data_IF_195786311226
#
_entry.id   IF_195786311226
#
_cell.length_a   1.000
_cell.length_b   1.000
_cell.length_c   1.000
_cell.angle_alpha   90.00
_cell.angle_beta   90.00
_cell.angle_gamma   90.00
#
_symmetry.space_group_name_H-M   'P 1'
#
loop_
_entity.id
_entity.type
_entity.pdbx_description
1 polymer ?
#
# COMPACT_ATOMS: atom_id res chain seq x y z
N UNK A 1 -34.88 10.35 2.88
CA UNK A 1 -35.04 10.02 1.55
C UNK A 1 -34.18 9.29 0.31
N UNK A 2 -32.64 9.41 0.50
CA UNK A 2 -31.59 8.82 0.15
C UNK A 2 -30.91 8.06 1.27
N UNK A 3 -31.00 8.57 2.22
CA UNK A 3 -29.97 8.02 2.82
C UNK A 3 -30.91 6.88 3.51
N UNK A 4 -32.41 6.68 3.37
CA UNK A 4 -33.22 5.58 4.60
C UNK A 4 -32.91 4.48 3.38
N UNK A 5 -32.79 4.55 2.27
CA UNK A 5 -32.90 3.25 1.16
C UNK A 5 -31.69 2.66 1.44
N UNK A 6 -30.82 2.93 2.02
CA UNK A 6 -29.05 2.02 1.99
C UNK A 6 -29.35 1.96 3.31
N UNK A 7 -30.07 2.39 4.33
CA UNK A 7 -30.19 1.68 5.59
C UNK A 7 -31.53 0.06 5.83
N UNK A 8 -31.94 0.27 4.43
CA UNK A 8 -33.06 -1.09 4.53
C UNK A 8 -32.75 -2.05 3.79
N UNK A 9 -31.22 -2.28 2.81
CA UNK A 9 -31.08 -3.75 2.11
C UNK A 9 -29.83 -4.11 3.01
N UNK A 10 -29.15 -3.67 4.06
CA UNK A 10 -27.87 -4.39 4.93
C UNK A 10 -28.56 -4.42 6.39
N UNK A 11 -29.02 -5.60 6.86
CA UNK A 11 -29.86 -5.89 7.91
C UNK A 11 -28.27 -5.90 8.51
N UNK A 12 -27.76 -4.53 9.33
CA UNK A 12 -26.40 -4.95 10.19
C UNK A 12 -26.79 -5.83 11.47
N UNK A 13 -27.13 -6.78 11.63
CA UNK A 13 -27.29 -7.75 12.18
C UNK A 13 -26.15 -8.95 13.34
N UNK A 14 -24.92 -8.05 13.10
CA UNK A 14 -23.81 -8.18 13.95
C UNK A 14 -23.81 -6.78 14.62
N UNK A 15 -24.70 -6.57 15.47
CA UNK A 15 -23.75 -5.89 16.42
C UNK A 15 -22.87 -6.80 17.57
N UNK A 16 -21.70 -8.11 17.15
CA UNK A 16 -21.19 -9.04 17.71
C UNK A 16 -20.38 -7.54 18.30
N UNK A 17 -19.98 -7.37 19.64
CA UNK A 17 -18.98 -6.52 20.05
C UNK A 17 -17.87 -6.73 19.45
N UNK A 18 -17.25 -6.07 18.26
CA UNK A 18 -16.44 -5.91 17.90
C UNK A 18 -15.19 -6.02 18.76
N UNK A 19 -14.03 -7.51 18.67
CA UNK A 19 -13.18 -7.74 19.75
C UNK A 19 -12.51 -6.30 20.07
N UNK A 20 -12.30 -5.85 20.96
CA UNK A 20 -11.66 -4.71 21.82
C UNK A 20 -10.48 -5.31 21.45
N UNK A 21 -9.90 -4.85 20.75
CA UNK A 21 -8.54 -5.16 20.46
C UNK A 21 -7.23 -3.96 21.25
N UNK A 22 -8.04 -3.94 22.63
CA UNK A 22 -7.46 -2.52 23.53
C UNK A 22 -6.42 -3.48 23.95
N UNK A 23 -5.43 -3.50 23.13
CA UNK A 23 -3.66 -4.27 23.87
C UNK A 23 -3.55 -3.22 25.28
N UNK A 24 -3.94 -3.60 26.21
CA UNK A 24 -3.31 -3.55 27.45
C UNK A 24 -1.97 -3.01 27.65
N UNK A 25 -0.93 -3.25 26.71
CA UNK A 25 0.58 -2.99 26.38
C UNK A 25 0.30 -1.57 27.06
N UNK A 26 1.18 -1.13 27.44
CA UNK A 26 1.94 0.29 28.17
C UNK A 26 2.38 0.98 26.53
N UNK A 27 1.53 2.00 26.41
CA UNK A 27 1.72 2.78 25.61
C UNK A 27 2.95 3.45 25.60
N UNK A 28 4.10 2.70 25.43
CA UNK A 28 5.71 3.53 24.96
C UNK A 28 5.46 4.38 23.65
N UNK A 29 5.91 5.44 23.68
CA UNK A 29 6.10 6.14 22.95
C UNK A 29 6.83 5.78 21.34
N UNK A 30 6.46 5.61 20.46
CA UNK A 30 6.87 4.68 18.99
C UNK A 30 7.70 5.80 18.73
N UNK A 31 9.22 5.21 18.72
CA UNK A 31 10.17 5.70 18.27
C UNK A 31 10.41 5.34 16.99
N UNK A 32 9.64 5.78 15.75
CA UNK A 32 10.30 5.52 14.71
C UNK A 32 11.37 5.50 13.95
N UNK A 33 12.16 5.92 14.33
CA UNK A 33 13.92 6.07 14.21
C UNK A 33 14.42 4.68 14.70
N UNK A 34 13.76 4.00 15.70
CA UNK A 34 14.09 3.12 16.06
C UNK A 34 13.78 1.76 15.24
N UNK A 35 12.50 2.34 15.18
CA UNK A 35 11.53 1.21 13.98
C UNK A 35 12.07 1.04 12.75
N UNK A 36 12.35 2.02 11.90
CA UNK A 36 12.93 2.03 10.79
C UNK A 36 14.16 1.21 10.64
N UNK A 37 14.72 1.36 11.84
CA UNK A 37 16.38 0.55 12.20
C UNK A 37 16.03 -1.10 12.19
N UNK A 38 15.39 -1.08 12.86
CA UNK A 38 15.11 -2.67 13.48
C UNK A 38 14.47 -3.21 11.75
N UNK A 39 13.70 -2.80 11.17
CA UNK A 39 12.84 -2.81 10.59
C UNK A 39 13.97 -3.15 8.69
N UNK A 40 14.56 -2.07 9.19
CA UNK A 40 16.11 -2.24 7.82
C UNK A 40 17.01 -3.77 8.29
N UNK A 41 16.99 -3.28 9.44
CA UNK A 41 18.24 -4.53 9.85
C UNK A 41 17.24 -6.24 9.72
N UNK A 42 15.96 -6.25 9.78
CA UNK A 42 15.40 -7.20 9.46
C UNK A 42 15.15 -7.61 8.08
N UNK A 43 14.77 -6.62 7.24
CA UNK A 43 14.78 -6.69 5.45
C UNK A 43 16.18 -7.09 5.26
N UNK A 44 17.74 -6.36 5.71
CA UNK A 44 18.90 -6.84 5.49
C UNK A 44 19.01 -8.63 5.89
N UNK A 45 18.63 -9.32 6.56
CA UNK A 45 18.71 -10.30 7.31
C UNK A 45 17.75 -11.18 6.59
N UNK A 46 16.68 -10.94 6.02
CA UNK A 46 15.37 -11.95 5.37
C UNK A 46 15.57 -11.39 4.00
N UNK A 47 16.63 -10.89 3.15
CA UNK A 47 16.48 -10.86 1.83
C UNK A 47 18.01 -10.66 1.34
N UNK A 48 18.88 -11.82 2.07
CA UNK A 48 20.31 -12.02 1.68
C UNK A 48 20.62 -12.83 0.34
N UNK A 49 19.60 -12.98 -0.31
CA UNK A 49 19.74 -14.70 -1.28
C UNK A 49 19.73 -14.09 -3.19
N UNK A 50 19.52 -12.86 -2.72
CA UNK A 50 19.34 -12.07 -3.97
C UNK A 50 19.90 -10.47 -4.62
N UNK A 51 20.29 -10.11 -5.45
CA UNK A 51 20.37 -8.34 -6.10
C UNK A 51 19.41 -7.92 -5.52
N UNK A 52 18.05 -8.15 -5.44
CA UNK A 52 16.74 -7.37 -5.35
C UNK A 52 15.63 -7.08 -4.36
N UNK A 53 16.82 -7.40 -3.07
CA UNK A 53 15.98 -7.26 -1.79
C UNK A 53 14.92 -8.02 -1.87
N UNK A 54 14.46 -8.72 -2.50
CA UNK A 54 13.49 -9.96 -2.30
C UNK A 54 13.52 -10.92 -0.93
N UNK A 55 12.43 -10.98 -0.41
CA UNK A 55 12.73 -11.87 0.55
C UNK A 55 12.50 -13.22 0.25
N UNK A 56 13.83 -13.99 1.07
CA UNK A 56 14.43 -15.03 0.87
C UNK A 56 13.45 -16.39 0.44
N UNK A 57 12.62 -16.34 1.35
CA UNK A 57 11.99 -17.74 0.90
C UNK A 57 10.82 -17.43 -0.41
N UNK A 58 10.65 -16.37 -0.50
CA UNK A 58 9.97 -15.61 -2.16
C UNK A 58 11.07 -16.09 -3.30
N UNK A 59 12.23 -15.63 -3.13
CA UNK A 59 13.24 -15.41 -4.24
C UNK A 59 13.02 -17.67 -4.46
N UNK A 60 13.44 -17.92 -3.63
CA UNK A 60 13.44 -19.69 -3.94
C UNK A 60 12.41 -20.13 -4.77
N UNK A 61 11.12 -19.37 -4.41
CA UNK A 61 9.84 -19.95 -5.47
C UNK A 61 9.94 -19.01 -6.97
N UNK A 62 11.05 -17.76 -6.96
CA UNK A 62 10.42 -16.72 -7.70
C UNK A 62 11.12 -17.34 -8.99
N UNK A 63 12.77 -17.54 -8.40
CA UNK A 63 13.77 -17.86 -9.18
C UNK A 63 14.49 -19.30 -10.38
N UNK A 64 13.04 -19.90 -10.02
CA UNK A 64 12.26 -21.14 -10.96
C UNK A 64 11.19 -20.98 -12.07
N UNK A 65 10.66 -19.67 -11.70
CA UNK A 65 9.70 -19.27 -12.73
C UNK A 65 10.13 -19.13 -13.94
N UNK A 66 9.30 -19.28 -15.22
CA UNK A 66 10.11 -18.99 -16.46
C UNK A 66 9.57 -17.56 -16.69
N UNK A 67 10.17 -16.83 -17.46
CA UNK A 67 9.58 -15.01 -17.99
C UNK A 67 8.41 -15.38 -18.71
N UNK A 68 7.33 -14.87 -18.80
CA UNK A 68 6.22 -14.32 -18.61
C UNK A 68 5.96 -12.75 -19.44
N UNK A 69 5.32 -12.46 -20.38
CA UNK A 69 4.87 -11.26 -20.58
C UNK A 69 4.47 -10.37 -20.04
N UNK A 70 5.16 -9.43 -19.69
CA UNK A 70 4.28 -8.72 -18.68
C UNK A 70 4.06 -7.31 -19.42
N UNK A 71 3.49 -6.97 -20.40
CA UNK A 71 2.58 -5.94 -21.11
C UNK A 71 1.77 -5.48 -20.41
N UNK A 72 0.92 -6.48 -19.66
CA UNK A 72 -0.43 -6.20 -19.04
C UNK A 72 -0.16 -5.30 -17.96
N UNK A 73 1.18 -4.85 -17.33
CA UNK A 73 1.53 -4.45 -16.23
C UNK A 73 0.82 -2.85 -16.18
N UNK A 74 0.93 -1.91 -15.27
CA UNK A 74 1.38 -0.98 -15.75
C UNK A 74 0.35 -0.46 -16.74
N UNK A 75 -1.16 -0.55 -16.44
CA UNK A 75 -1.68 0.03 -17.66
C UNK A 75 -2.43 1.48 -17.02
N UNK A 76 -2.30 2.53 -18.34
CA UNK A 76 -3.07 3.62 -17.97
C UNK A 76 -4.72 3.56 -18.48
N UNK A 77 -4.92 2.49 -19.28
CA UNK A 77 -6.02 2.17 -19.81
C UNK A 77 -6.47 0.77 -18.94
N UNK A 78 -7.77 1.24 -18.21
CA UNK A 78 -8.04 0.12 -16.96
C UNK A 78 -9.28 0.49 -16.57
N UNK A 79 -10.27 -0.41 -16.51
CA UNK A 79 -12.02 0.01 -15.73
C UNK A 79 -11.61 0.49 -13.86
N UNK A 80 -10.51 0.17 -13.40
CA UNK A 80 -10.26 0.10 -12.04
C UNK A 80 -10.06 1.42 -11.77
N UNK A 81 -9.81 2.68 -12.69
CA UNK A 81 -9.32 3.82 -12.69
C UNK A 81 -11.05 4.52 -12.32
N UNK A 82 -12.45 3.69 -12.90
CA UNK A 82 -13.21 4.11 -12.23
C UNK A 82 -14.03 3.47 -11.32
N UNK A 83 -13.66 2.05 -11.14
CA UNK A 83 -13.64 2.11 -9.78
C UNK A 83 -12.97 2.13 -8.29
N UNK A 84 -12.19 3.06 -8.66
CA UNK A 84 -11.81 3.54 -7.79
C UNK A 84 -11.88 5.09 -7.42
N UNK A 85 -12.32 5.78 -8.88
CA UNK A 85 -13.21 6.95 -8.74
C UNK A 85 -14.70 7.19 -8.09
N UNK A 86 -15.29 5.84 -8.05
CA UNK A 86 -16.55 5.31 -7.44
C UNK A 86 -16.20 5.04 -6.23
N UNK A 87 -14.92 4.42 -5.67
CA UNK A 87 -14.81 4.12 -3.92
C UNK A 87 -14.42 5.23 -3.39
N UNK A 88 -14.21 6.37 -3.86
CA UNK A 88 -13.63 7.97 -3.02
C UNK A 88 -15.25 8.58 -3.20
N UNK A 89 -15.38 8.79 -4.33
CA UNK A 89 -16.82 9.52 -4.39
C UNK A 89 -18.26 8.57 -3.32
N UNK A 90 -17.73 7.05 -2.87
CA UNK A 90 -18.79 7.01 -1.84
C UNK A 90 -18.80 6.93 -0.48
N UNK A 91 -17.06 7.28 -0.44
CA UNK A 91 -16.82 7.08 0.78
C UNK A 91 -16.94 8.78 1.32
N UNK A 92 -16.30 9.87 0.50
CA UNK A 92 -16.66 11.32 0.58
C UNK A 92 -18.09 11.34 1.11
N UNK A 93 -19.01 10.63 0.33
CA UNK A 93 -20.68 10.71 0.06
C UNK A 93 -21.54 10.34 1.62
N UNK A 94 -20.25 9.23 2.31
CA UNK A 94 -20.38 8.79 3.26
C UNK A 94 -20.11 9.87 4.59
N UNK A 95 -19.58 10.88 4.10
CA UNK A 95 -18.44 11.49 5.06
C UNK A 95 -17.08 11.17 6.01
N UNK A 96 -16.65 9.93 5.07
CA UNK A 96 -15.53 9.25 5.95
C UNK A 96 -14.46 10.28 5.95
N UNK A 97 -13.82 9.93 6.54
CA UNK A 97 -12.05 10.89 6.68
C UNK A 97 -11.53 9.39 6.00
N UNK A 98 -11.22 9.46 5.59
CA UNK A 98 -10.05 8.48 4.24
C UNK A 98 -8.90 9.21 4.09
N UNK A 99 -7.48 8.58 4.79
CA UNK A 99 -6.29 8.47 4.19
C UNK A 99 -5.82 7.29 2.96
N UNK A 100 -5.80 7.90 1.78
CA UNK A 100 -4.93 7.16 0.32
C UNK A 100 -3.56 7.14 0.73
N UNK A 101 -3.39 5.61 0.49
CA UNK A 101 -1.71 5.52 0.56
C UNK A 101 -1.77 4.63 -0.72
N UNK A 102 -0.59 5.89 -1.81
CA UNK A 102 0.02 4.84 -2.71
C UNK A 102 1.49 4.42 -2.34
N UNK A 103 1.53 3.19 -2.62
CA UNK A 103 2.55 2.02 -1.91
C UNK A 103 3.76 2.42 -2.95
N UNK A 104 4.96 2.17 -2.67
CA UNK A 104 5.99 2.11 -4.14
C UNK A 104 6.28 0.52 -3.89
N UNK A 105 6.85 0.29 -5.28
CA UNK A 105 7.01 -0.73 -5.92
C UNK A 105 8.93 -1.07 -5.54
N UNK A 106 9.13 -1.97 -6.49
CA UNK A 106 10.84 -2.53 -6.40
C UNK A 106 11.41 -2.27 -6.93
N UNK A 107 11.82 -1.17 -7.45
CA UNK A 107 12.56 -0.71 -8.63
C UNK A 107 13.59 -1.69 -8.73
N UNK A 108 14.42 -2.06 -7.71
CA UNK A 108 15.76 -2.93 -8.83
C UNK A 108 14.69 -4.10 -9.56
N UNK A 109 13.81 -4.68 -8.70
CA UNK A 109 13.32 -5.83 -9.80
C UNK A 109 12.76 -5.75 -10.82
N UNK A 110 11.45 -4.40 -10.71
CA UNK A 110 11.25 -3.90 -12.21
C UNK A 110 12.12 -3.53 -13.60
N UNK A 111 13.39 -2.58 -12.91
CA UNK A 111 14.23 -2.59 -13.92
C UNK A 111 14.97 -3.76 -14.49
N UNK A 112 15.21 -5.07 -13.85
CA UNK A 112 15.82 -6.33 -14.05
C UNK A 112 15.07 -6.74 -14.88
N UNK A 113 13.70 -6.62 -14.22
CA UNK A 113 12.61 -7.37 -15.89
C UNK A 113 12.01 -6.32 -17.22
N UNK A 114 12.76 -5.45 -17.67
CA UNK A 114 12.78 -4.15 -18.57
C UNK A 114 11.36 -3.57 -18.12
N UNK A 115 10.69 -3.32 -17.03
CA UNK A 115 9.72 -2.35 -16.88
C UNK A 115 10.34 -0.99 -16.17
N UNK A 116 10.22 -0.06 -17.18
CA UNK A 116 11.11 1.30 -17.17
C UNK A 116 10.13 2.02 -15.85
N UNK A 117 10.93 2.31 -14.94
CA UNK A 117 10.43 4.17 -14.41
C UNK A 117 9.37 4.33 -14.96
N UNK A 118 9.18 5.16 -16.21
CA UNK A 118 8.38 6.02 -17.00
C UNK A 118 7.27 5.62 -16.70
N UNK A 119 6.93 4.12 -16.98
CA UNK A 119 5.61 3.22 -17.17
C UNK A 119 4.97 3.60 -16.10
N UNK A 120 5.96 3.07 -14.94
CA UNK A 120 5.39 3.04 -13.52
C UNK A 120 4.67 4.28 -13.11
N UNK A 121 5.65 5.36 -13.12
CA UNK A 121 5.67 6.82 -12.74
C UNK A 121 4.37 7.62 -13.34
N UNK A 122 3.99 6.87 -15.11
CA UNK A 122 2.60 7.97 -15.14
C UNK A 122 1.34 6.58 -14.91
N UNK A 123 2.03 6.00 -13.85
CA UNK A 123 0.12 5.15 -13.65
C UNK A 123 0.19 5.57 -12.18
N UNK A 124 1.05 5.88 -11.43
CA UNK A 124 0.79 6.44 -10.38
C UNK A 124 0.51 7.90 -9.97
N UNK A 125 1.17 8.73 -11.11
CA UNK A 125 0.33 9.76 -11.62
C UNK A 125 -1.04 9.60 -11.69
N UNK A 126 -2.21 8.72 -12.72
CA UNK A 126 -3.06 8.44 -12.74
C UNK A 126 -4.06 8.53 -11.81
N UNK A 127 -3.18 7.36 -10.87
CA UNK A 127 -4.06 6.88 -9.46
C UNK A 127 -4.17 8.33 -8.76
N UNK A 128 -3.12 8.82 -7.99
CA UNK A 128 -3.07 10.62 -7.66
C UNK A 128 -4.05 11.11 -8.13
N UNK A 129 -4.12 11.37 -9.44
CA UNK A 129 -4.81 12.20 -9.96
C UNK A 129 -6.36 11.71 -9.82
N UNK A 130 -6.39 10.85 -10.24
CA UNK A 130 -8.21 9.98 -10.12
C UNK A 130 -8.36 9.94 -9.02
N UNK A 131 -7.92 10.06 -7.72
CA UNK A 131 -8.36 10.62 -6.15
C UNK A 131 -8.05 11.71 -6.00
N UNK A 132 -7.56 12.58 -6.41
CA UNK A 132 -7.69 13.89 -6.18
C UNK A 132 -8.66 14.95 -6.79
N UNK A 133 -9.21 14.40 -8.36
CA UNK A 133 -10.02 15.29 -8.55
C UNK A 133 -11.26 14.51 -8.07
N UNK A 134 -11.66 13.33 -7.59
CA UNK A 134 -12.72 13.29 -6.33
C UNK A 134 -12.63 13.49 -5.06
N UNK A 135 -11.47 14.77 -4.88
CA UNK A 135 -11.61 14.84 -3.97
C UNK A 135 -11.22 14.41 -2.31
N UNK A 136 -10.16 13.24 -2.97
CA UNK A 136 -9.03 12.27 -1.79
C UNK A 136 -7.82 13.40 -1.54
N UNK A 137 -7.13 12.88 -0.51
CA UNK A 137 -5.88 13.17 -0.61
C UNK A 137 -4.88 11.67 -0.13
N UNK A 138 -4.52 11.94 -1.20
CA UNK A 138 -3.07 10.49 -1.22
C UNK A 138 -1.92 10.89 -0.17
N UNK A 139 -1.39 9.89 0.60
CA UNK A 139 0.08 9.70 0.76
C UNK A 139 0.81 9.33 -0.42
N UNK A 140 1.84 9.95 -1.07
CA UNK A 140 2.53 9.20 -2.26
C UNK A 140 3.51 9.08 -1.52
N UNK A 141 3.97 7.33 -1.60
CA UNK A 141 5.41 6.62 -0.80
C UNK A 141 5.93 6.29 -2.01
N UNK A 142 5.32 6.54 -3.00
CA UNK A 142 6.22 5.43 -5.02
C UNK A 142 7.39 6.45 -5.32
N UNK A 143 8.27 7.36 -4.54
CA UNK A 143 9.13 8.03 -4.47
C UNK A 143 10.40 7.05 -3.62
N UNK A 144 9.51 5.99 -3.14
CA UNK A 144 10.53 5.46 -2.44
C UNK A 144 10.73 4.05 -2.98
N UNK A 145 10.95 3.46 -4.35
CA UNK A 145 10.72 2.56 -5.77
C UNK A 145 12.11 1.84 -5.36
N UNK A 146 13.52 2.91 -4.94
CA UNK A 146 14.41 2.29 -4.97
C UNK A 146 15.39 1.94 -3.04
N UNK A 147 13.92 2.58 -2.59
CA UNK A 147 14.57 2.86 -0.81
C UNK A 147 15.10 1.13 -0.87
N UNK A 148 16.05 0.90 0.33
CA UNK A 148 16.13 -0.74 0.69
C UNK A 148 15.19 -0.79 1.57
N UNK A 149 14.81 -1.94 1.24
CA UNK A 149 14.17 -3.03 2.38
C UNK A 149 12.52 -2.20 2.43
N UNK A 150 11.85 -1.18 1.59
CA UNK A 150 10.66 -0.71 1.50
C UNK A 150 9.76 -1.58 0.81
N UNK A 151 10.34 -2.36 0.26
CA UNK A 151 9.14 -3.75 -0.65
C UNK A 151 9.70 -5.11 0.14
N UNK A 152 8.99 -5.84 0.37
CA UNK A 152 9.67 -7.43 1.09
C UNK A 152 9.42 -8.56 -0.24
N UNK A 153 8.37 -7.95 -1.40
CA UNK A 153 8.92 -8.83 -2.91
C UNK A 153 8.63 -7.74 -4.15
N UNK A 154 8.33 -8.18 -4.95
CA UNK A 154 7.84 -7.01 -6.17
C UNK A 154 6.87 -6.12 -6.10
N UNK A 155 6.05 -6.42 -5.54
CA UNK A 155 4.46 -5.30 -4.97
C UNK A 155 4.15 -5.04 -3.84
N UNK A 156 4.24 -6.46 -2.68
CA UNK A 156 4.18 -5.84 -1.34
C UNK A 156 4.86 -5.17 -0.79
N UNK A 157 4.76 -4.16 0.20
CA UNK A 157 5.07 -3.13 0.90
C UNK A 157 5.98 -4.52 2.12
N UNK A 158 7.21 -3.74 2.24
CA UNK A 158 8.22 -4.26 3.57
C UNK A 158 8.10 -3.30 4.41
N UNK A 159 9.39 -4.35 5.27
CA UNK A 159 9.59 -3.65 6.48
C UNK A 159 9.96 -2.25 7.10
N UNK A 160 10.51 -1.63 6.11
CA UNK A 160 10.78 -0.30 6.48
C UNK A 160 9.33 0.43 5.83
N UNK A 161 8.62 0.18 4.41
CA UNK A 161 7.90 0.97 3.91
C UNK A 161 6.13 0.56 5.06
N UNK A 162 6.46 -0.65 5.98
CA UNK A 162 5.38 -0.72 6.99
C UNK A 162 5.33 0.21 8.12
N UNK A 163 6.87 0.50 8.42
CA UNK A 163 6.91 1.90 9.72
C UNK A 163 6.29 3.07 9.10
N UNK A 164 6.58 3.50 7.94
CA UNK A 164 6.02 4.53 7.34
C UNK A 164 4.74 4.83 7.26
N UNK A 165 3.78 3.58 6.82
CA UNK A 165 2.55 3.79 6.33
C UNK A 165 1.73 3.63 7.97
N UNK A 166 2.26 3.04 8.79
CA UNK A 166 2.07 2.94 10.06
C UNK A 166 2.22 4.08 10.91
N UNK A 167 2.80 4.84 10.98
CA UNK A 167 3.16 6.43 11.22
C UNK A 167 2.18 7.21 10.51
N UNK A 168 1.96 6.84 9.27
CA UNK A 168 0.56 7.98 8.57
C UNK A 168 -0.34 7.40 9.39
N UNK A 169 -1.19 5.90 9.31
CA UNK A 169 -2.09 5.83 10.13
C UNK A 169 -2.12 6.59 11.12
N UNK A 170 -1.01 6.25 12.43
CA UNK A 170 -1.08 7.02 13.55
C UNK A 170 -1.50 7.99 13.49
N UNK A 171 -0.46 9.11 12.89
CA UNK A 171 -1.14 10.62 12.46
C UNK A 171 -2.49 10.81 12.19
N UNK A 172 -3.13 10.01 10.92
CA UNK A 172 -4.50 9.84 10.65
C UNK A 172 -5.39 10.07 11.90
N UNK A 173 -5.11 8.83 12.89
CA UNK A 173 -6.20 8.57 13.86
C UNK A 173 -6.19 9.47 15.32
N UNK A 174 -4.41 10.09 14.92
CA UNK A 174 -4.76 11.24 16.23
C UNK A 174 -4.83 12.37 16.13
N UNK A 175 -5.49 12.79 14.80
CA UNK A 175 -6.22 14.30 14.67
C UNK A 175 -7.62 14.57 15.12
#
# INVERSE_FOLDING_TARGET
>A
AKMEALNSYLPFHHQGKLPRLFDKSQKQPLNWKSLDKEAHQYGAHHSQSNPYQIKDEYWKKLKHKKSVSRDHEFRLKSVEYDDLSLLVDTLNAAGADVQYVLIPVNGKWYDHIDLPRDRRTAVNEKIVKTIEDHHGHVVDLSHHDYEPYYMSDAVHIGWRGWVEVTQHIKQHIDQ
#
